data_IF_153771781431
#
_entry.id   IF_153771781431
#
_cell.length_a   1.000
_cell.length_b   1.000
_cell.length_c   1.000
_cell.angle_alpha   90.00
_cell.angle_beta   90.00
_cell.angle_gamma   90.00
#
_symmetry.space_group_name_H-M   'P 1'
#
loop_
_entity.id
_entity.type
_entity.pdbx_description
1 polymer ?
#
# COMPACT_ATOMS: atom_id res chain seq x y z
N UNK A 1 10.36 -5.93 31.23
CA UNK A 1 10.57 -6.33 30.53
C UNK A 1 10.55 -6.08 29.27
N UNK A 2 11.23 -6.16 28.73
CA UNK A 2 11.36 -5.62 26.88
C UNK A 2 10.29 -6.05 26.24
N UNK A 3 9.38 -4.83 25.84
CA UNK A 3 8.50 -5.98 24.44
C UNK A 3 9.07 -6.55 23.88
N UNK A 4 8.28 -7.53 23.35
CA UNK A 4 9.07 -8.55 22.39
C UNK A 4 8.91 -7.74 20.75
N UNK A 5 10.70 -7.36 20.56
CA UNK A 5 10.32 -6.77 19.01
C UNK A 5 9.76 -7.71 17.79
N UNK A 6 8.84 -7.63 17.19
CA UNK A 6 8.39 -8.18 16.17
C UNK A 6 9.05 -7.90 14.87
N UNK A 7 9.18 -8.76 14.03
CA UNK A 7 9.55 -8.27 12.40
C UNK A 7 7.72 -8.07 12.07
N UNK A 8 7.68 -6.88 11.01
CA UNK A 8 6.90 -6.55 9.99
C UNK A 8 6.16 -8.14 9.46
N UNK A 9 6.67 -9.28 9.49
CA UNK A 9 6.68 -10.87 8.60
C UNK A 9 5.58 -11.24 9.82
N UNK A 10 6.50 -10.94 11.63
CA UNK A 10 5.94 -12.23 12.42
C UNK A 10 4.32 -11.30 12.72
N UNK A 11 4.26 -10.26 12.77
CA UNK A 11 3.22 -9.16 13.23
C UNK A 11 2.23 -9.54 12.48
N UNK A 12 2.18 -9.45 11.41
CA UNK A 12 1.41 -9.77 10.05
C UNK A 12 0.81 -11.47 10.12
N UNK A 13 1.70 -12.16 10.30
CA UNK A 13 1.50 -13.34 10.21
C UNK A 13 0.33 -13.40 11.47
N UNK A 14 0.89 -13.11 12.99
CA UNK A 14 0.19 -13.20 13.99
C UNK A 14 -1.29 -12.40 13.60
N UNK A 15 -1.19 -11.39 13.38
CA UNK A 15 -2.55 -10.56 12.99
C UNK A 15 -3.57 -11.31 12.06
N UNK A 16 -3.01 -11.73 11.17
CA UNK A 16 -3.83 -12.98 9.94
C UNK A 16 -4.52 -14.58 10.75
N UNK A 17 -3.54 -15.02 11.98
CA UNK A 17 -3.54 -15.77 12.43
C UNK A 17 -5.02 -15.60 13.58
N UNK A 18 -4.96 -14.53 13.93
CA UNK A 18 -5.94 -14.07 15.02
C UNK A 18 -7.42 -13.51 14.58
N UNK A 19 -7.05 -13.03 13.50
CA UNK A 19 -8.26 -12.71 12.63
C UNK A 19 -8.30 -10.88 12.84
N UNK A 20 -7.05 -10.55 13.45
CA UNK A 20 -6.97 -9.03 13.46
C UNK A 20 -6.72 -8.31 12.02
N UNK A 21 -7.39 -7.18 12.49
CA UNK A 21 -7.03 -6.10 11.09
C UNK A 21 -4.91 -5.38 11.57
N UNK A 22 -4.33 -5.03 10.30
CA UNK A 22 -3.85 -4.38 10.65
C UNK A 22 -3.96 -2.87 9.90
N UNK A 23 -3.09 -1.80 10.51
CA UNK A 23 -3.68 -0.56 10.23
C UNK A 23 -2.50 -0.22 9.28
N UNK A 24 -2.68 0.64 8.15
CA UNK A 24 -1.63 1.67 7.70
C UNK A 24 -2.12 3.31 7.88
N UNK A 25 -1.31 4.27 7.52
CA UNK A 25 -1.80 5.47 7.58
C UNK A 25 -2.07 6.01 6.67
N UNK A 26 -2.22 7.48 6.52
CA UNK A 26 -3.19 8.10 5.54
C UNK A 26 -2.24 9.02 4.73
N UNK A 27 -2.88 10.40 4.12
CA UNK A 27 -2.05 10.80 3.27
C UNK A 27 -1.09 11.63 3.19
N UNK A 28 0.17 11.57 3.58
CA UNK A 28 1.58 12.27 3.67
C UNK A 28 1.46 13.89 3.03
N UNK A 29 0.67 13.89 1.38
CA UNK A 29 0.97 14.76 1.28
C UNK A 29 -0.04 15.56 1.58
N UNK A 30 -1.71 15.04 2.07
CA UNK A 30 -2.20 15.97 2.55
C UNK A 30 -2.04 16.64 3.75
N UNK A 31 -1.54 16.01 4.86
CA UNK A 31 -1.00 16.42 5.76
C UNK A 31 0.03 17.50 5.50
N UNK A 32 0.62 17.46 4.82
CA UNK A 32 1.93 18.39 4.05
C UNK A 32 0.97 19.73 3.97
N UNK A 33 0.44 19.58 2.97
CA UNK A 33 -0.77 20.62 2.71
C UNK A 33 -1.41 21.30 3.88
N UNK A 34 -1.86 20.44 4.50
CA UNK A 34 -2.61 20.84 5.76
C UNK A 34 -1.33 21.63 6.72
N UNK A 35 0.03 21.28 7.30
CA UNK A 35 0.61 21.97 7.68
C UNK A 35 0.58 23.53 7.20
N UNK A 36 0.65 24.34 6.18
CA UNK A 36 0.57 25.48 5.50
C UNK A 36 2.11 25.57 5.53
N UNK A 37 3.02 24.57 5.44
CA UNK A 37 4.41 24.99 5.22
C UNK A 37 4.20 25.38 3.15
N UNK A 38 5.24 26.15 2.80
CA UNK A 38 5.22 26.56 1.73
C UNK A 38 7.06 26.52 1.55
N UNK A 39 7.33 26.99 -0.08
CA UNK A 39 8.88 26.79 -0.75
C UNK A 39 9.84 25.61 -0.56
N UNK A 40 8.91 24.51 -1.07
CA UNK A 40 9.46 23.76 -0.88
C UNK A 40 9.46 23.29 -2.58
N UNK A 41 10.41 22.42 -3.08
CA UNK A 41 10.24 22.08 -4.64
C UNK A 41 9.00 20.94 -4.82
N UNK A 42 9.99 19.70 -3.86
CA UNK A 42 8.94 18.53 -3.73
C UNK A 42 8.50 18.25 -2.01
N UNK A 43 7.79 17.08 -1.90
CA UNK A 43 7.36 17.05 -0.78
C UNK A 43 8.34 16.46 0.52
N UNK A 44 9.59 15.58 -0.56
CA UNK A 44 10.80 15.72 0.40
C UNK A 44 11.20 16.13 1.00
N UNK A 45 11.92 17.34 0.40
CA UNK A 45 12.77 18.45 0.30
C UNK A 45 12.24 18.41 2.09
N UNK A 46 10.92 18.76 2.46
CA UNK A 46 10.59 18.34 4.08
C UNK A 46 11.58 17.95 5.18
N UNK A 47 11.90 16.31 4.43
CA UNK A 47 13.03 15.87 5.53
C UNK A 47 14.59 16.31 6.04
N UNK A 48 14.43 17.53 5.71
CA UNK A 48 15.16 18.37 5.68
C UNK A 48 15.10 19.84 5.84
N UNK A 49 14.27 20.28 5.36
CA UNK A 49 14.24 21.79 5.78
C UNK A 49 13.20 21.86 6.75
N UNK A 50 12.27 20.94 7.25
CA UNK A 50 10.97 20.73 8.27
C UNK A 50 11.24 19.50 8.50
N UNK A 51 12.30 18.56 9.62
CA UNK A 51 11.75 17.51 9.55
C UNK A 51 10.93 17.04 10.87
N UNK A 52 10.90 18.35 11.52
CA UNK A 52 9.96 18.70 12.29
C UNK A 52 8.19 18.29 12.62
N UNK A 53 7.88 18.72 10.83
CA UNK A 53 6.97 18.50 10.66
C UNK A 53 6.33 17.29 10.56
N UNK A 54 7.06 16.40 9.59
CA UNK A 54 7.07 15.32 8.94
C UNK A 54 7.38 14.12 9.97
N UNK A 55 7.97 14.62 11.28
CA UNK A 55 7.95 13.79 12.63
C UNK A 55 6.75 14.01 13.12
N UNK A 56 6.28 14.97 13.15
CA UNK A 56 4.58 15.18 13.87
C UNK A 56 3.81 14.54 13.28
N UNK A 57 3.61 14.71 12.21
CA UNK A 57 2.52 13.75 10.92
C UNK A 57 2.45 12.24 11.67
N UNK A 58 3.92 11.58 11.22
CA UNK A 58 4.08 10.36 11.61
C UNK A 58 3.56 9.89 13.40
N UNK A 59 3.85 10.95 14.36
CA UNK A 59 3.18 10.92 15.94
C UNK A 59 1.59 10.96 15.58
N UNK A 60 0.71 11.60 14.67
CA UNK A 60 -0.37 11.93 14.95
C UNK A 60 -1.10 10.58 14.48
N UNK A 61 -0.90 9.89 13.22
CA UNK A 61 -1.10 8.43 12.31
C UNK A 61 -1.01 7.87 13.71
N UNK A 62 0.27 7.52 14.83
CA UNK A 62 0.15 6.19 15.38
C UNK A 62 -1.09 7.05 16.66
N UNK A 63 -1.19 8.47 16.92
CA UNK A 63 -2.03 8.53 18.08
C UNK A 63 -3.63 8.29 17.22
N UNK A 64 -3.65 7.79 15.82
CA UNK A 64 -4.97 7.47 15.22
C UNK A 64 -5.19 6.00 15.47
N UNK A 65 -3.96 5.22 16.02
CA UNK A 65 -3.80 3.62 15.86
C UNK A 65 -3.71 2.92 15.14
N UNK A 66 -2.50 3.60 13.53
CA UNK A 66 -1.69 2.74 13.15
C UNK A 66 -0.76 2.06 13.29
N UNK A 67 -0.71 0.81 12.56
CA UNK A 67 0.64 -0.30 12.89
C UNK A 67 1.95 0.34 11.88
N UNK A 68 1.68 0.73 10.73
CA UNK A 68 2.98 1.14 9.67
C UNK A 68 2.61 2.75 9.04
N UNK A 69 3.74 3.24 9.23
CA UNK A 69 4.17 4.33 8.82
C UNK A 69 4.53 4.55 7.25
N UNK A 70 4.04 5.28 6.41
CA UNK A 70 4.57 5.24 4.92
C UNK A 70 5.44 6.44 5.14
N UNK A 71 6.45 6.18 4.67
CA UNK A 71 7.40 7.60 4.74
C UNK A 71 7.57 8.50 3.89
N UNK A 72 7.90 9.71 3.96
CA UNK A 72 8.10 10.90 2.78
C UNK A 72 8.64 10.47 2.11
N UNK A 73 9.03 9.50 1.07
CA UNK A 73 9.80 8.78 0.13
C UNK A 73 9.31 8.86 -1.34
N UNK A 74 8.12 9.12 -1.33
CA UNK A 74 7.45 8.61 -2.35
C UNK A 74 7.61 8.69 -3.87
N UNK A 75 8.47 10.07 -3.93
CA UNK A 75 9.08 10.62 -5.41
C UNK A 75 10.51 10.52 -5.15
N UNK A 76 10.96 9.88 -4.35
CA UNK A 76 12.62 10.00 -3.91
C UNK A 76 13.37 8.55 -5.09
N UNK A 77 13.41 8.84 -6.13
CA UNK A 77 13.90 7.99 -7.06
C UNK A 77 15.03 8.85 -8.04
N UNK A 78 16.30 7.78 -8.26
CA UNK A 78 17.47 9.03 -9.06
C UNK A 78 16.95 9.20 -10.58
N UNK A 79 16.12 9.08 -11.05
CA UNK A 79 15.59 9.35 -12.17
C UNK A 79 14.86 11.06 -12.22
N UNK A 80 13.74 10.76 -11.24
CA UNK A 80 13.36 12.08 -10.92
C UNK A 80 13.99 13.33 -9.87
N UNK A 81 14.82 12.64 -9.56
CA UNK A 81 15.73 13.65 -8.35
C UNK A 81 16.92 14.19 -9.08
N UNK A 82 17.46 14.09 -10.28
CA UNK A 82 18.72 14.19 -11.70
C UNK A 82 19.40 15.45 -10.64
N UNK A 83 18.73 16.25 -10.62
CA UNK A 83 18.55 17.48 -10.56
C UNK A 83 18.54 18.51 -9.41
N UNK A 84 17.68 17.37 -7.99
CA UNK A 84 17.36 17.62 -6.66
C UNK A 84 19.12 18.20 -5.48
N UNK A 85 19.04 18.62 -5.01
CA UNK A 85 19.85 19.08 -3.86
C UNK A 85 19.98 18.00 -2.98
N UNK A 86 19.47 16.63 -2.68
CA UNK A 86 20.00 15.98 -2.16
C UNK A 86 20.06 14.53 -3.34
N UNK A 87 20.57 13.18 -2.88
CA UNK A 87 20.83 12.64 -3.77
C UNK A 87 19.11 11.16 -3.50
N UNK A 88 18.73 10.74 -4.16
CA UNK A 88 17.55 9.62 -4.02
C UNK A 88 17.79 9.14 -2.23
N UNK A 89 18.85 8.49 -2.42
CA UNK A 89 19.41 7.52 -1.58
C UNK A 89 19.44 8.81 -0.10
N UNK A 90 20.01 10.14 -0.31
CA UNK A 90 20.01 10.78 1.12
C UNK A 90 18.68 11.50 1.43
N UNK A 91 17.56 11.19 0.41
CA UNK A 91 16.28 11.63 0.99
C UNK A 91 15.52 10.45 1.36
N UNK A 92 15.53 9.17 0.73
CA UNK A 92 15.32 8.01 1.59
C UNK A 92 15.65 8.13 3.14
N UNK A 93 17.05 7.84 3.40
CA UNK A 93 17.75 7.29 4.42
C UNK A 93 16.83 8.65 5.47
N UNK A 94 17.27 9.92 5.15
CA UNK A 94 16.83 10.67 5.74
C UNK A 94 15.15 10.56 6.97
N UNK A 95 14.19 10.55 5.36
CA UNK A 95 12.84 9.88 5.68
C UNK A 95 12.55 9.18 6.34
N UNK A 96 13.46 7.86 7.01
CA UNK A 96 12.96 6.31 7.84
C UNK A 96 13.91 7.14 8.99
N UNK A 97 15.26 7.81 8.90
CA UNK A 97 15.80 8.14 10.12
C UNK A 97 14.35 9.22 10.90
N UNK A 98 13.45 9.90 10.52
CA UNK A 98 12.39 10.46 11.12
C UNK A 98 11.30 9.72 11.35
N UNK A 99 10.86 8.89 10.51
CA UNK A 99 10.29 7.70 11.00
C UNK A 99 10.76 7.05 12.71
N UNK A 100 11.75 6.60 12.58
CA UNK A 100 12.27 6.12 13.63
C UNK A 100 12.65 6.51 15.10
N UNK A 101 13.05 7.99 14.72
CA UNK A 101 12.40 8.95 15.79
C UNK A 101 11.04 9.22 16.43
N UNK A 102 10.13 9.28 15.22
CA UNK A 102 8.96 9.08 15.66
C UNK A 102 8.34 8.35 16.20
N UNK A 103 8.81 6.85 15.95
CA UNK A 103 8.02 5.49 16.42
C UNK A 103 9.09 5.76 18.13
N UNK A 104 10.33 6.24 18.24
CA UNK A 104 10.51 6.24 20.07
C UNK A 104 10.01 7.08 20.58
N UNK A 105 9.85 8.51 20.07
CA UNK A 105 9.01 9.54 21.06
C UNK A 105 7.60 8.93 21.18
N UNK A 106 7.10 8.16 20.24
CA UNK A 106 5.62 7.79 20.50
C UNK A 106 5.35 6.81 21.32
N UNK A 107 6.86 6.03 21.65
CA UNK A 107 6.76 4.70 22.75
C UNK A 107 6.84 5.29 23.77
N UNK A 108 7.65 6.36 23.94
CA UNK A 108 8.46 6.97 25.21
C UNK A 108 7.33 7.09 26.18
N UNK A 109 5.97 8.15 24.96
CA UNK A 109 4.82 8.87 25.64
C UNK A 109 4.02 7.62 25.35
N UNK A 110 3.91 6.79 25.20
CA UNK A 110 2.88 5.59 25.96
C UNK A 110 1.98 5.30 24.86
N UNK A 111 2.65 5.78 23.59
CA UNK A 111 1.47 5.28 22.20
C UNK A 111 1.29 3.91 22.47
N UNK A 112 0.51 3.02 21.99
CA UNK A 112 0.88 1.42 21.82
C UNK A 112 1.12 1.25 20.51
N UNK A 113 2.18 0.15 20.16
CA UNK A 113 2.23 -0.37 19.10
C UNK A 113 2.01 -1.42 19.18
N UNK A 114 2.27 -2.64 17.82
CA UNK A 114 3.81 -2.08 17.67
C UNK A 114 3.67 -1.06 15.95
N UNK A 115 5.00 -0.63 16.04
CA UNK A 115 4.51 0.75 14.94
C UNK A 115 5.50 0.12 14.06
N UNK A 116 5.69 0.00 13.00
CA UNK A 116 6.57 -0.35 12.26
C UNK A 116 7.08 0.73 10.54
N UNK A 117 8.39 0.95 10.67
CA UNK A 117 9.10 1.82 9.73
C UNK A 117 8.93 1.61 8.59
N UNK A 118 8.14 2.02 6.85
CA UNK A 118 8.55 1.65 5.68
C UNK A 118 8.59 2.62 5.13
N UNK A 119 9.70 2.11 4.10
CA UNK A 119 10.00 2.81 2.83
C UNK A 119 9.01 3.09 2.05
N UNK A 120 8.70 4.08 1.31
CA UNK A 120 7.85 4.31 0.41
C UNK A 120 8.03 4.70 -0.84
N UNK A 121 7.62 4.38 -2.17
CA UNK A 121 8.09 4.45 -3.16
C UNK A 121 6.82 4.10 -4.33
N UNK A 122 6.49 4.98 -5.30
CA UNK A 122 5.69 5.19 -6.39
C UNK A 122 6.23 4.81 -8.14
N UNK A 123 5.80 5.26 -8.52
CA UNK A 123 6.28 5.09 -10.21
C UNK A 123 7.28 6.10 -9.98
N UNK A 124 8.24 5.86 -11.53
CA UNK A 124 9.49 6.83 -11.44
C UNK A 124 9.05 7.98 -12.53
N UNK A 125 8.00 7.76 -13.07
CA UNK A 125 7.22 9.17 -13.78
C UNK A 125 7.90 8.76 -15.09
N UNK A 126 8.38 7.31 -15.87
CA UNK A 126 8.35 8.07 -17.10
C UNK A 126 8.19 6.45 -17.72
N UNK A 127 7.56 5.94 -18.58
CA UNK A 127 7.23 4.88 -19.28
C UNK A 127 8.18 4.32 -19.66
N UNK A 128 8.28 2.53 -19.12
CA UNK A 128 9.22 1.92 -19.89
C UNK A 128 9.04 1.31 -21.10
N UNK A 129 10.07 1.01 -21.82
CA UNK A 129 9.73 0.43 -23.18
C UNK A 129 9.01 -0.85 -23.32
N UNK A 130 8.03 -0.95 -24.55
CA UNK A 130 8.32 0.03 -25.74
C UNK A 130 7.07 1.12 -25.80
N UNK A 131 6.71 1.61 -24.92
CA UNK A 131 5.50 2.91 -24.44
C UNK A 131 6.68 3.91 -24.06
N UNK A 132 7.53 3.48 -23.81
CA UNK A 132 8.22 5.20 -23.21
C UNK A 132 9.75 4.86 -23.64
N UNK A 133 10.39 5.35 -22.95
CA UNK A 133 12.25 5.60 -23.28
C UNK A 133 13.02 4.50 -21.69
N UNK A 134 12.43 4.61 -21.21
CA UNK A 134 12.75 4.30 -19.97
C UNK A 134 12.78 2.38 -20.48
N UNK A 135 14.22 2.16 -20.43
CA UNK A 135 14.67 0.45 -20.01
C UNK A 135 14.09 0.23 -18.53
N UNK A 136 13.74 -1.47 -19.04
CA UNK A 136 13.65 -2.39 -17.52
C UNK A 136 14.63 -2.38 -16.64
N UNK A 137 16.01 -2.46 -17.28
CA UNK A 137 16.83 -2.76 -16.15
C UNK A 137 17.28 -1.05 -15.77
N UNK A 138 17.39 0.28 -16.35
CA UNK A 138 17.17 1.24 -15.76
C UNK A 138 16.11 1.68 -14.76
N UNK A 139 14.98 0.98 -14.70
CA UNK A 139 13.80 0.75 -13.70
C UNK A 139 14.61 0.57 -12.33
N UNK A 140 14.99 -1.07 -12.91
CA UNK A 140 15.74 -1.66 -11.77
C UNK A 140 16.91 -1.22 -10.60
N UNK A 141 17.43 -0.78 -11.43
CA UNK A 141 19.05 -0.25 -11.09
C UNK A 141 18.66 1.11 -9.97
N UNK A 142 17.20 2.09 -10.84
CA UNK A 142 16.73 3.06 -9.89
C UNK A 142 16.22 2.76 -8.49
N UNK A 143 15.19 1.63 -8.58
CA UNK A 143 14.71 1.05 -7.37
C UNK A 143 15.97 0.10 -6.01
N UNK A 144 16.61 -0.36 -7.04
CA UNK A 144 17.67 -1.11 -6.09
C UNK A 144 18.63 -0.04 -5.67
N UNK A 145 18.67 1.34 -5.75
CA UNK A 145 19.61 2.60 -5.13
C UNK A 145 18.98 2.54 -3.90
N UNK A 146 17.94 3.19 -4.04
CA UNK A 146 17.26 3.44 -2.92
C UNK A 146 16.36 2.49 -1.85
N UNK A 147 16.13 1.11 -2.31
CA UNK A 147 15.82 -0.17 -1.60
C UNK A 147 17.02 -0.49 -0.73
N UNK A 148 18.26 -0.39 -1.17
CA UNK A 148 19.64 -0.87 -0.32
C UNK A 148 19.49 0.17 1.06
N UNK A 149 19.42 1.46 0.40
CA UNK A 149 19.45 3.03 1.26
C UNK A 149 18.43 2.75 2.13
N UNK A 150 17.28 2.13 2.31
CA UNK A 150 16.18 1.94 3.19
C UNK A 150 16.13 1.24 3.88
N UNK A 151 17.01 -0.09 3.62
CA UNK A 151 17.29 -1.24 4.38
C UNK A 151 18.53 -0.91 5.30
N UNK A 152 19.17 -0.08 5.12
CA UNK A 152 20.47 0.45 6.00
C UNK A 152 20.21 1.62 6.69
N UNK A 153 19.39 2.29 6.22
CA UNK A 153 18.59 3.08 7.32
C UNK A 153 17.50 2.53 8.64
N UNK A 154 17.22 1.33 8.37
CA UNK A 154 16.62 0.49 9.23
C UNK A 154 15.05 0.47 8.86
N UNK A 155 14.48 0.45 7.55
CA UNK A 155 12.97 0.37 7.79
C UNK A 155 13.11 -1.32 7.41
N UNK A 156 11.68 -1.13 8.08
CA UNK A 156 10.94 -2.86 8.80
C UNK A 156 10.51 -3.53 7.59
N UNK A 157 9.82 -2.65 6.74
CA UNK A 157 9.49 -3.15 5.01
C UNK A 157 9.16 -1.97 4.11
N UNK A 158 9.13 -2.55 2.55
CA UNK A 158 8.95 -1.88 1.37
C UNK A 158 7.87 -1.64 1.18
N UNK A 159 7.23 -0.56 1.12
CA UNK A 159 5.88 -0.14 -0.07
C UNK A 159 6.21 0.47 -1.44
N UNK A 160 6.13 -0.33 -2.51
CA UNK A 160 5.35 -0.20 -3.36
C UNK A 160 4.36 0.43 -4.20
N UNK A 161 4.16 1.38 -3.87
CA UNK A 161 2.26 2.23 -4.45
C UNK A 161 1.99 3.03 -5.25
N UNK A 162 0.93 3.34 -5.63
CA UNK A 162 0.19 3.66 -6.92
C UNK A 162 0.96 3.22 -8.05
N UNK A 163 1.52 2.01 -8.30
CA UNK A 163 1.73 1.51 -9.87
C UNK A 163 0.66 1.27 -10.65
N UNK A 164 0.82 1.52 -12.01
CA UNK A 164 -0.31 1.92 -13.20
C UNK A 164 0.09 0.84 -14.09
N UNK A 165 1.74 0.13 -14.12
CA UNK A 165 2.27 -0.53 -14.97
C UNK A 165 2.80 -1.56 -14.41
N UNK A 166 2.41 -2.74 -14.80
CA UNK A 166 3.06 -4.05 -14.18
C UNK A 166 4.42 -4.47 -14.47
N UNK A 167 4.98 -3.93 -15.60
CA UNK A 167 6.30 -3.72 -16.01
C UNK A 167 7.33 -3.38 -15.21
N UNK A 168 6.76 -1.82 -14.70
CA UNK A 168 7.70 -0.83 -13.52
C UNK A 168 7.59 -1.49 -12.44
N UNK A 169 6.48 -2.02 -12.20
CA UNK A 169 6.04 -2.75 -10.92
C UNK A 169 6.89 -4.01 -10.64
N UNK A 170 7.19 -4.49 -11.64
CA UNK A 170 8.03 -6.34 -11.22
C UNK A 170 9.46 -5.70 -11.46
N UNK A 171 10.11 -4.08 -11.79
CA UNK A 171 11.15 -3.92 -11.78
C UNK A 171 11.47 -3.26 -9.98
N UNK A 172 10.62 -2.69 -9.52
CA UNK A 172 10.22 -2.52 -8.22
C UNK A 172 10.51 -3.75 -7.46
N UNK A 173 9.69 -4.51 -7.49
CA UNK A 173 9.76 -5.62 -6.60
C UNK A 173 10.66 -6.55 -6.65
N UNK A 174 11.22 -6.86 -7.64
CA UNK A 174 12.70 -8.11 -8.11
C UNK A 174 14.06 -6.90 -7.07
N UNK A 175 13.96 -5.53 -7.69
CA UNK A 175 15.18 -5.34 -6.84
C UNK A 175 15.36 -5.04 -5.45
N UNK A 176 13.84 -4.80 -5.12
CA UNK A 176 13.92 -5.19 -3.25
C UNK A 176 14.32 -6.71 -2.93
N UNK A 177 13.82 -7.34 -4.01
CA UNK A 177 13.77 -9.14 -3.66
C UNK A 177 15.47 -9.50 -3.41
N UNK A 178 15.49 -9.10 -4.47
CA UNK A 178 17.04 -9.40 -5.35
C UNK A 178 17.69 -8.73 -4.04
N UNK A 179 17.75 -7.86 -3.26
CA UNK A 179 18.72 -6.86 -3.00
C UNK A 179 18.45 -6.52 -1.27
N UNK A 180 17.67 -6.43 -0.85
CA UNK A 180 17.06 -6.84 0.49
C UNK A 180 16.65 -8.11 1.46
N UNK A 181 16.69 -7.76 2.12
CA UNK A 181 15.30 -8.65 3.43
C UNK A 181 14.06 -8.46 3.98
N UNK A 182 14.04 -7.02 3.12
CA UNK A 182 12.75 -6.05 3.62
C UNK A 182 11.39 -6.53 3.00
N UNK A 183 10.01 -6.94 4.14
CA UNK A 183 8.89 -7.52 3.73
C UNK A 183 8.77 -6.46 2.06
N UNK A 184 8.04 -6.84 1.34
CA UNK A 184 7.41 -6.08 0.01
C UNK A 184 5.66 -5.92 0.27
N UNK A 185 5.43 -4.96 0.77
CA UNK A 185 3.72 -4.76 0.09
C UNK A 185 3.39 -3.76 -1.34
N UNK A 186 2.71 -4.48 -2.08
CA UNK A 186 2.63 -3.97 -3.42
C UNK A 186 1.37 -3.35 -4.04
N UNK A 187 1.48 -2.47 -4.03
CA UNK A 187 -0.14 -1.79 -4.18
C UNK A 187 -0.44 -1.81 -5.97
N UNK A 188 -1.16 -1.50 -6.63
CA UNK A 188 -1.73 -0.85 -7.98
C UNK A 188 -2.11 -0.04 -7.69
N UNK A 189 -2.68 1.11 -8.91
CA UNK A 189 -3.69 1.97 -8.80
C UNK A 189 -5.04 2.09 -9.71
N UNK A 190 -5.82 2.42 -10.07
CA UNK A 190 -6.87 1.99 -10.67
C UNK A 190 -7.74 3.07 -11.30
N UNK A 191 -8.27 3.47 -12.23
CA UNK A 191 -9.28 4.29 -12.83
C UNK A 191 -10.68 3.78 -12.89
N UNK A 192 -11.36 4.75 -13.20
CA UNK A 192 -13.26 4.74 -13.17
C UNK A 192 -13.87 3.12 -13.93
N UNK A 193 -12.79 2.80 -14.81
CA UNK A 193 -12.87 1.56 -15.28
C UNK A 193 -12.48 0.41 -14.53
N UNK A 194 -11.92 0.69 -13.51
CA UNK A 194 -11.28 -0.57 -12.70
C UNK A 194 -10.10 -1.23 -13.25
N UNK A 195 -9.98 -0.61 -14.65
CA UNK A 195 -8.21 -0.92 -15.05
C UNK A 195 -7.16 0.00 -14.70
N UNK A 196 -5.88 -0.47 -14.39
CA UNK A 196 -4.58 0.08 -14.61
C UNK A 196 -5.05 1.46 -15.62
N UNK A 197 -3.91 2.07 -15.80
CA UNK A 197 -3.65 3.15 -16.93
C UNK A 197 -3.16 2.06 -18.08
N UNK A 198 -2.48 1.34 -17.96
CA UNK A 198 -1.64 0.47 -18.90
C UNK A 198 -3.20 -0.87 -19.51
N UNK A 199 -4.18 -0.87 -19.02
CA UNK A 199 -5.61 -1.42 -19.14
C UNK A 199 -5.64 -2.90 -18.77
N UNK A 200 -4.62 -3.00 -17.43
CA UNK A 200 -4.67 -4.33 -16.82
C UNK A 200 -6.19 -4.25 -15.99
N UNK A 201 -6.92 -5.57 -15.67
CA UNK A 201 -7.48 -5.79 -14.71
C UNK A 201 -7.21 -6.09 -13.88
N UNK A 202 -8.17 -5.98 -12.74
CA UNK A 202 -7.85 -6.61 -11.29
C UNK A 202 -7.58 -8.36 -11.25
N UNK A 203 -7.52 -9.30 -12.08
CA UNK A 203 -7.07 -10.19 -12.06
C UNK A 203 -6.01 -10.81 -12.58
N UNK A 204 -5.72 -9.53 -14.01
CA UNK A 204 -4.35 -9.64 -14.49
C UNK A 204 -3.05 -9.26 -13.33
N UNK A 205 -3.42 -7.98 -12.52
CA UNK A 205 -2.45 -7.82 -11.99
C UNK A 205 -2.51 -8.30 -10.69
N UNK A 206 -3.45 -8.92 -9.49
CA UNK A 206 -3.58 -10.42 -9.01
C UNK A 206 -2.32 -11.37 -9.41
N UNK A 207 -2.80 -12.02 -10.28
CA UNK A 207 -2.01 -12.91 -11.34
C UNK A 207 -0.65 -12.61 -11.10
N UNK A 208 -0.35 -11.25 -11.89
CA UNK A 208 0.77 -11.00 -12.41
C UNK A 208 1.64 -10.76 -10.84
N UNK A 209 1.20 -10.33 -9.60
CA UNK A 209 1.90 -9.84 -8.42
C UNK A 209 2.49 -10.97 -7.45
N UNK A 210 0.90 -11.66 -7.58
CA UNK A 210 1.46 -13.13 -6.33
C UNK A 210 2.59 -13.79 -7.47
N UNK A 211 2.99 -14.18 -8.69
CA UNK A 211 3.82 -14.46 -9.08
C UNK A 211 5.37 -14.35 -8.77
N UNK A 212 4.98 -12.81 -8.72
CA UNK A 212 6.63 -12.28 -7.78
C UNK A 212 6.79 -12.26 -6.48
N UNK A 213 5.73 -12.70 -5.81
CA UNK A 213 5.73 -13.16 -4.18
C UNK A 213 5.85 -12.02 -3.64
N UNK A 214 5.35 -10.80 -3.58
CA UNK A 214 5.31 -9.78 -2.14
C UNK A 214 5.21 -10.60 -0.93
N UNK A 215 5.15 -9.78 0.15
CA UNK A 215 4.33 -10.05 1.22
C UNK A 215 3.25 -9.95 1.33
N UNK A 216 2.06 -8.94 0.84
CA UNK A 216 1.16 -8.06 0.56
C UNK A 216 1.01 -7.67 -1.09
N UNK A 217 -0.42 -7.87 -1.30
CA UNK A 217 -0.70 -7.16 -2.42
C UNK A 217 -2.11 -6.03 -2.29
N UNK A 218 -2.43 -5.05 -3.10
CA UNK A 218 -3.85 -4.70 -2.95
C UNK A 218 -3.94 -3.27 -3.91
N UNK A 219 -4.65 -2.77 -3.40
CA UNK A 219 -4.40 -1.42 -3.94
C UNK A 219 -4.69 -0.16 -3.36
N UNK A 220 -3.88 1.16 -4.25
CA UNK A 220 -4.56 2.61 -2.93
C UNK A 220 -4.84 3.31 -3.86
N UNK A 221 -5.27 4.50 -4.04
CA UNK A 221 -5.90 6.14 -4.94
C UNK A 221 -6.98 5.60 -5.22
N UNK A 222 -6.87 5.80 -6.28
CA UNK A 222 -8.30 5.58 -7.35
C UNK A 222 -9.42 6.25 -7.59
N UNK A 223 -10.45 5.88 -7.82
CA UNK A 223 -11.27 6.65 -7.77
C UNK A 223 -12.28 6.73 -6.23
N UNK A 224 -13.85 6.42 -6.24
CA UNK A 224 -14.76 6.61 -5.17
C UNK A 224 -14.63 5.76 -4.61
N UNK A 225 -15.57 5.70 -2.76
CA UNK A 225 -15.32 4.77 -2.06
C UNK A 225 -16.03 3.25 -2.57
N UNK A 226 -17.34 4.03 -3.60
CA UNK A 226 -17.89 2.65 -4.49
C UNK A 226 -16.91 1.83 -5.41
N UNK A 227 -15.84 2.53 -6.14
CA UNK A 227 -15.00 1.63 -6.71
C UNK A 227 -14.29 1.18 -5.98
N UNK A 228 -13.45 1.64 -5.01
CA UNK A 228 -12.71 0.69 -4.02
C UNK A 228 -13.75 -0.50 -3.00
N UNK A 229 -14.82 -0.47 -3.05
CA UNK A 229 -15.65 -1.17 -2.63
C UNK A 229 -15.60 -2.55 -3.39
N UNK A 230 -15.79 -2.30 -4.78
CA UNK A 230 -15.71 -3.11 -5.97
C UNK A 230 -14.12 -3.73 -6.13
N UNK A 231 -12.80 -2.83 -6.16
CA UNK A 231 -12.08 -3.23 -6.66
C UNK A 231 -11.43 -4.35 -5.18
N UNK A 232 -12.13 -4.06 -3.63
CA UNK A 232 -11.75 -5.17 -2.48
C UNK A 232 -12.57 -6.48 -2.99
N UNK A 233 -13.77 -6.64 -2.99
CA UNK A 233 -14.63 -7.62 -3.75
C UNK A 233 -13.61 -8.15 -4.89
N UNK A 234 -13.30 -7.69 -5.95
CA UNK A 234 -12.48 -8.73 -7.13
C UNK A 234 -10.54 -8.85 -6.31
N UNK A 235 -10.34 -7.94 -5.60
CA UNK A 235 -9.02 -8.67 -5.12
C UNK A 235 -9.02 -9.56 -4.27
N UNK A 236 -10.08 -9.49 -3.32
CA UNK A 236 -10.31 -10.85 -2.35
C UNK A 236 -10.94 -12.09 -2.74
N UNK A 237 -11.45 -12.16 -3.99
CA UNK A 237 -11.88 -12.96 -4.95
C UNK A 237 -10.73 -13.79 -5.56
N UNK A 238 -10.07 -13.02 -5.84
CA UNK A 238 -8.68 -13.56 -6.69
C UNK A 238 -6.96 -13.73 -5.70
N UNK A 239 -7.01 -12.89 -4.98
CA UNK A 239 -5.97 -13.10 -4.41
C UNK A 239 -5.47 -14.08 -3.23
N UNK A 240 -4.46 -14.70 -2.69
CA UNK A 240 -3.91 -15.86 -2.14
C UNK A 240 -3.52 -15.30 -1.13
N UNK A 241 -2.68 -14.17 -1.35
CA UNK A 241 -2.14 -12.88 -0.20
C UNK A 241 -2.62 -12.00 -0.01
N UNK A 242 -2.44 -11.63 1.56
CA UNK A 242 -3.19 -10.91 2.00
C UNK A 242 -3.33 -9.47 1.49
N UNK A 243 -4.53 -8.81 1.79
CA UNK A 243 -5.03 -7.42 0.68
C UNK A 243 -5.06 -6.45 1.65
N UNK A 244 -4.12 -5.27 1.17
CA UNK A 244 -4.19 -3.60 1.70
C UNK A 244 -5.01 -3.33 0.45
N UNK A 245 -6.02 -2.29 1.56
CA UNK A 245 -6.82 -1.32 0.65
C UNK A 245 -6.68 -0.40 1.38
N UNK A 246 -5.86 0.88 0.82
CA UNK A 246 -6.07 2.39 0.97
C UNK A 246 -6.82 3.01 -0.04
N UNK A 247 -8.07 3.29 -0.10
CA UNK A 247 -8.46 4.62 -0.84
C UNK A 247 -8.37 5.95 -0.53
N UNK A 248 -9.04 7.11 -1.63
CA UNK A 248 -8.74 7.91 -1.25
C UNK A 248 -9.79 8.40 -0.32
N UNK A 249 -10.20 9.86 0.28
CA UNK A 249 -11.27 10.00 0.97
C UNK A 249 -12.31 10.57 -0.46
N UNK A 250 -12.70 9.78 -1.27
CA UNK A 250 -13.27 10.13 -2.09
C UNK A 250 -12.27 10.80 -3.55
N UNK A 251 -13.35 11.38 -4.24
CA UNK A 251 -13.00 12.01 -5.42
C UNK A 251 -12.37 13.24 -5.31
N UNK A 252 -11.14 13.27 -6.00
CA UNK A 252 -10.62 14.63 -6.06
C UNK A 252 -11.52 15.75 -6.68
N UNK A 253 -11.43 16.86 -6.08
CA UNK A 253 -12.20 18.70 -6.51
C UNK A 253 -11.38 19.17 -6.77
N UNK A 254 -11.70 20.26 -7.28
CA UNK A 254 -10.87 21.39 -7.59
C UNK A 254 -12.23 22.77 -6.87
N UNK A 255 -11.29 23.03 -5.56
CA UNK A 255 -12.13 24.51 -5.34
C UNK A 255 -11.13 25.56 -4.65
N UNK A 256 -11.48 26.47 -5.75
CA UNK A 256 -10.47 27.90 -5.21
C UNK A 256 -8.75 27.60 -5.77
N UNK A 257 -8.56 26.45 -7.25
CA UNK A 257 -7.59 26.27 -7.55
C UNK A 257 -6.88 25.21 -6.43
N UNK A 258 -7.58 24.90 -5.96
CA UNK A 258 -7.04 23.30 -5.03
C UNK A 258 -7.05 22.27 -4.67
N UNK A 259 -6.45 21.36 -4.76
CA UNK A 259 -7.58 19.56 -5.05
C UNK A 259 -7.98 19.41 -3.40
N UNK A 260 -9.07 19.49 -3.09
CA UNK A 260 -9.73 18.84 -1.92
C UNK A 260 -10.45 17.90 -2.06
N UNK A 261 -10.89 16.63 -0.76
CA UNK A 261 -11.17 15.65 -0.86
C UNK A 261 -12.70 16.31 -0.20
N UNK A 262 -13.71 15.38 -0.27
CA UNK A 262 -14.75 16.02 0.63
C UNK A 262 -15.66 15.13 1.68
N UNK A 263 -14.95 13.53 1.46
CA UNK A 263 -15.18 12.52 2.56
C UNK A 263 -14.64 13.17 3.83
N UNK A 264 -16.02 12.91 5.04
CA UNK A 264 -15.17 12.87 6.28
C UNK A 264 -14.80 11.53 6.60
N UNK A 265 -14.74 12.05 7.99
CA UNK A 265 -13.89 10.57 8.80
C UNK A 265 -15.34 9.34 8.70
N UNK A 266 -15.78 9.71 9.43
CA UNK A 266 -17.27 8.72 9.62
C UNK A 266 -17.82 7.72 8.42
N UNK A 267 -17.82 8.57 7.35
CA UNK A 267 -18.14 7.94 5.65
C UNK A 267 -16.83 7.45 5.71
N UNK A 268 -16.01 7.81 5.72
CA UNK A 268 -14.63 6.80 5.70
C UNK A 268 -14.45 5.60 6.24
N UNK A 269 -14.81 5.82 7.31
CA UNK A 269 -14.83 4.43 8.48
C UNK A 269 -16.18 3.51 8.49
N UNK A 270 -17.12 3.82 7.65
CA UNK A 270 -18.11 3.33 7.35
C UNK A 270 -17.23 1.88 6.33
N UNK A 271 -17.13 3.13 5.02
CA UNK A 271 -16.56 2.51 3.99
C UNK A 271 -15.44 1.00 4.47
N UNK A 272 -14.68 1.66 5.03
CA UNK A 272 -13.51 0.74 5.54
C UNK A 272 -14.21 -0.26 6.10
N UNK A 273 -14.99 -0.53 7.10
CA UNK A 273 -15.65 -1.17 8.05
C UNK A 273 -16.15 -2.43 7.26
N UNK A 274 -16.60 -2.09 5.90
CA UNK A 274 -17.12 -2.62 4.86
C UNK A 274 -16.47 -3.66 4.09
N UNK A 275 -15.54 -2.99 3.92
CA UNK A 275 -13.93 -3.34 3.04
C UNK A 275 -13.38 -4.40 3.95
N UNK A 276 -13.48 -4.27 5.63
CA UNK A 276 -13.27 -5.40 6.38
C UNK A 276 -14.29 -6.66 6.75
N UNK A 277 -15.39 -6.16 6.88
CA UNK A 277 -16.25 -7.05 6.71
C UNK A 277 -16.23 -8.17 5.46
N UNK A 278 -16.08 -7.72 4.40
CA UNK A 278 -15.32 -8.62 3.34
C UNK A 278 -14.30 -9.67 3.55
N UNK A 279 -13.97 -9.29 4.23
CA UNK A 279 -12.01 -10.28 4.24
C UNK A 279 -11.00 -9.06 4.67
N UNK A 280 -10.81 -7.81 3.67
CA UNK A 280 -9.63 -7.37 4.34
C UNK A 280 -8.47 -7.33 5.47
N UNK A 281 -7.73 -7.65 5.64
CA UNK A 281 -7.18 -7.66 6.82
C UNK A 281 -6.19 -6.24 6.85
N UNK A 282 -5.68 -5.69 5.96
CA UNK A 282 -4.74 -4.33 5.50
C UNK A 282 -5.65 -3.23 5.41
N UNK A 283 -5.40 -2.21 6.34
CA UNK A 283 -6.76 -1.13 5.92
C UNK A 283 -6.01 0.13 6.48
N UNK A 284 -5.82 1.02 5.84
CA UNK A 284 -5.23 2.45 5.68
C UNK A 284 -6.18 3.52 4.61
N UNK A 285 -5.14 4.44 4.44
CA UNK A 285 -5.99 5.88 3.74
C UNK A 285 -5.13 6.32 2.84
N UNK A 286 -5.24 6.42 1.74
CA UNK A 286 -4.32 7.46 0.34
C UNK A 286 -4.90 8.76 0.23
N UNK A 287 -4.72 9.61 -0.42
CA UNK A 287 -4.90 11.22 -0.40
C UNK A 287 -6.46 11.68 0.02
N UNK A 288 -6.41 12.85 0.34
CA UNK A 288 -7.47 13.55 0.97
C UNK A 288 -7.57 12.77 2.55
N UNK A 289 -7.04 11.67 3.01
CA UNK A 289 -7.41 11.27 4.21
C UNK A 289 -6.26 11.94 5.52
N UNK A 290 -6.33 12.15 6.49
CA UNK A 290 -5.95 12.19 7.95
C UNK A 290 -5.78 11.38 9.18
N UNK A 291 -5.64 11.59 10.33
CA UNK A 291 -5.28 11.45 11.70
C UNK A 291 -6.63 11.46 11.94
N UNK A 292 -7.61 12.36 11.70
CA UNK A 292 -9.03 12.34 11.82
C UNK A 292 -9.43 10.49 11.19
N UNK A 293 -9.59 10.70 10.12
CA UNK A 293 -9.75 9.28 9.12
C UNK A 293 -9.90 8.46 9.65
N UNK A 294 -8.22 8.44 9.45
CA UNK A 294 -7.88 7.08 10.19
C UNK A 294 -7.94 6.36 11.75
N UNK A 295 -8.34 7.46 12.55
CA UNK A 295 -9.01 7.42 13.88
C UNK A 295 -10.42 6.42 13.96
N UNK A 296 -11.51 7.54 13.43
CA UNK A 296 -12.46 7.15 12.78
C UNK A 296 -12.54 5.71 12.49
N UNK A 297 -11.92 5.51 11.29
CA UNK A 297 -11.99 4.10 10.60
C UNK A 297 -11.18 2.98 11.76
N UNK A 298 -9.98 3.10 12.54
CA UNK A 298 -9.70 2.21 13.77
C UNK A 298 -10.60 1.99 14.65
N UNK A 299 -11.75 3.00 15.27
CA UNK A 299 -12.36 3.19 16.25
C UNK A 299 -13.57 2.24 16.09
N UNK A 300 -14.14 2.62 14.75
CA UNK A 300 -15.32 1.88 14.13
C UNK A 300 -14.89 0.21 13.89
N UNK A 301 -13.73 -0.23 13.56
CA UNK A 301 -13.69 -1.71 12.94
C UNK A 301 -13.50 -2.42 14.22
N UNK A 302 -12.52 -1.81 15.14
CA UNK A 302 -12.87 -2.44 16.27
C UNK A 302 -13.00 -2.60 17.39
N UNK A 303 -14.64 -1.55 17.03
CA UNK A 303 -16.05 -1.92 17.77
C UNK A 303 -16.60 -2.87 17.37
N UNK A 304 -16.68 -2.68 15.74
CA UNK A 304 -17.68 -3.57 15.20
C UNK A 304 -17.22 -5.13 15.42
N UNK A 305 -16.02 -5.32 15.88
CA UNK A 305 -15.25 -6.86 15.96
C UNK A 305 -15.35 -7.12 17.43
N UNK A 306 -15.42 -6.16 18.18
CA UNK A 306 -15.95 -6.33 20.02
C UNK A 306 -17.21 -7.19 19.77
N UNK A 307 -18.29 -6.52 19.54
CA UNK A 307 -19.79 -6.44 19.07
C UNK A 307 -19.91 -7.82 18.44
N UNK A 308 -19.04 -8.20 17.73
CA UNK A 308 -19.47 -9.72 17.73
C UNK A 308 -19.01 -10.74 18.23
N UNK A 309 -17.79 -10.44 18.75
CA UNK A 309 -17.78 -11.49 19.51
C UNK A 309 -18.01 -11.40 20.88
N UNK A 310 -19.34 -10.36 21.44
CA UNK A 310 -20.11 -10.77 21.99
C UNK A 310 -21.65 -11.98 21.68
N UNK A 311 -21.57 -11.98 20.51
CA UNK A 311 -22.91 -12.68 19.76
C UNK A 311 -22.52 -14.32 19.40
N UNK A 312 -21.06 -14.54 19.45
CA UNK A 312 -20.78 -15.87 18.71
C UNK A 312 -20.48 -16.46 19.71
N UNK A 313 -21.38 -17.02 20.61
CA UNK A 313 -21.26 -18.01 21.44
C UNK A 313 -22.42 -19.04 20.83
N UNK A 314 -22.46 -18.82 19.30
CA UNK A 314 -23.41 -19.76 18.77
C UNK A 314 -22.86 -20.14 17.21
N UNK A 315 -22.17 -20.69 17.05
CA UNK A 315 -21.62 -21.70 15.13
C UNK A 315 -22.61 -21.09 14.31
N UNK A 316 -21.52 -20.00 14.07
CA UNK A 316 -21.90 -19.65 12.56
C UNK A 316 -20.40 -20.59 11.80
N UNK A 317 -21.43 -21.90 10.88
CA UNK A 317 -20.92 -21.97 9.75
C UNK A 317 -20.73 -21.10 8.53
N UNK A 318 -19.06 -20.86 8.40
CA UNK A 318 -19.60 -19.52 7.35
C UNK A 318 -20.15 -20.27 6.06
N UNK A 319 -20.77 -19.47 5.22
CA UNK A 319 -21.18 -19.55 3.89
C UNK A 319 -20.22 -19.62 2.84
N UNK A 320 -19.73 -20.85 2.37
CA UNK A 320 -18.88 -20.85 1.48
C UNK A 320 -18.48 -19.89 0.99
N UNK A 321 -17.30 -18.72 1.22
CA UNK A 321 -16.77 -18.75 -0.30
C UNK A 321 -17.28 -19.26 -1.55
N UNK A 322 -17.73 -18.67 -2.83
CA UNK A 322 -17.62 -19.63 -3.83
C UNK A 322 -16.14 -19.73 -4.42
N UNK A 323 -15.56 -20.89 -4.17
CA UNK A 323 -14.71 -20.86 -4.55
C UNK A 323 -14.63 -20.83 -6.13
N UNK A 324 -14.01 -19.53 -6.27
CA UNK A 324 -13.80 -19.72 -8.25
C UNK A 324 -12.24 -20.67 -8.11
N UNK A 325 -12.49 -22.01 -8.77
CA UNK A 325 -11.36 -22.76 -8.47
C UNK A 325 -10.44 -21.84 -9.37
N UNK A 326 -9.21 -21.68 -8.87
CA UNK A 326 -8.29 -21.27 -9.71
C UNK A 326 -7.38 -21.94 -10.21
N UNK A 327 -8.23 -23.11 -10.18
CA UNK A 327 -8.10 -24.25 -10.79
C UNK A 327 -9.33 -25.16 -10.45
N UNK A 328 -10.02 -25.37 -11.60
CA UNK A 328 -11.08 -26.72 -12.13
C UNK A 328 -11.05 -27.93 -11.27
N UNK A 329 -9.97 -28.26 -10.18
CA UNK A 329 -9.51 -29.60 -9.37
C UNK A 329 -8.79 -30.15 -10.15
N UNK A 330 -8.30 -29.97 -11.64
CA UNK A 330 -7.54 -30.13 -12.71
C UNK A 330 -6.68 -29.66 -13.14
N UNK A 331 -5.71 -29.43 -12.91
CA UNK A 331 -4.07 -29.01 -13.53
C UNK A 331 -4.64 -27.52 -14.14
N UNK A 332 -5.81 -26.35 -14.58
CA UNK A 332 -5.98 -25.76 -14.94
C UNK A 332 -5.34 -24.27 -13.87
N UNK A 333 -4.52 -23.16 -14.54
CA UNK A 333 -3.76 -22.60 -13.89
C UNK A 333 -4.27 -20.61 -14.73
N UNK A 334 -3.86 -19.92 -14.62
CA UNK A 334 -3.98 -18.32 -15.22
C UNK A 334 -2.72 -18.07 -15.11
N UNK A 335 -2.48 -17.46 -16.23
CA UNK A 335 -1.43 -17.14 -16.51
C UNK A 335 -1.55 -15.74 -17.26
N UNK A 336 -0.55 -14.53 -17.21
CA UNK A 336 -1.14 -13.20 -17.73
C UNK A 336 -0.04 -13.17 -18.59
N UNK A 337 0.02 -11.91 -19.33
CA UNK A 337 0.36 -10.72 -19.95
C UNK A 337 0.28 -9.53 -19.54
N UNK A 338 0.98 -8.65 -20.17
CA UNK A 338 0.74 -7.26 -19.91
C UNK A 338 -0.74 -6.63 -19.69
N UNK A 339 -1.63 -7.14 -20.09
CA UNK A 339 -2.56 -6.48 -19.77
C UNK A 339 -4.06 -7.50 -19.55
N UNK A 340 -3.22 -9.00 -19.92
CA UNK A 340 -5.06 -9.79 -20.11
C UNK A 340 -4.55 -11.01 -19.04
N UNK A 341 -5.40 -11.45 -18.31
CA UNK A 341 -5.14 -12.99 -17.82
C UNK A 341 -5.83 -14.53 -18.86
N UNK A 342 -5.43 -15.15 -18.99
CA UNK A 342 -5.91 -16.13 -19.49
C UNK A 342 -5.80 -17.35 -19.02
N UNK A 343 -6.91 -18.29 -18.80
CA UNK A 343 -6.65 -19.58 -17.99
C UNK A 343 -5.78 -20.88 -18.66
N UNK A 344 -5.67 -21.66 -18.16
CA UNK A 344 -5.03 -22.77 -19.16
C UNK A 344 -5.27 -24.22 -18.64
N UNK A 345 -5.58 -25.23 -19.08
CA UNK A 345 -5.07 -26.97 -18.76
C UNK A 345 -6.56 -26.66 -18.25
N UNK A 346 -7.02 -28.28 -17.69
CA UNK A 346 -8.47 -28.56 -17.35
C UNK A 346 -9.39 -28.43 -19.09
N UNK A 347 -10.28 -27.88 -18.23
CA UNK A 347 -11.21 -27.72 -19.18
C UNK A 347 -11.06 -26.58 -20.40
N UNK A 348 -10.21 -25.70 -20.09
CA UNK A 348 -9.87 -25.19 -21.27
C UNK A 348 -9.04 -25.54 -22.45
N UNK A 349 -8.33 -26.62 -22.35
CA UNK A 349 -7.30 -27.06 -23.30
C UNK A 349 -5.83 -26.21 -22.88
N UNK A 350 -5.61 -26.52 -24.17
CA UNK A 350 -4.33 -25.79 -24.37
C UNK A 350 -4.36 -24.46 -25.31
N UNK A 351 -3.08 -23.76 -24.59
CA UNK A 351 -3.53 -22.66 -24.98
C UNK A 351 -2.02 -22.31 -26.46
N UNK A 352 -2.12 -21.66 -27.18
CA UNK A 352 -0.97 -21.58 -28.30
C UNK A 352 -0.04 -20.39 -27.78
N UNK A 353 0.53 -20.37 -27.82
CA UNK A 353 1.51 -18.83 -27.64
C UNK A 353 2.14 -18.33 -28.72
N UNK A 354 1.75 -17.53 -29.86
CA UNK A 354 2.41 -16.73 -30.63
C UNK A 354 3.41 -15.96 -30.18
N UNK A 355 4.33 -15.68 -31.17
CA UNK A 355 5.64 -15.00 -31.20
C UNK A 355 4.75 -13.63 -31.28
#
# INVERSE_FOLDING_TARGET
MGKKKYTFREFLASQIESGKPVFFDGGMGTMIQKSGVVGYAIPEDLNFYHPEIIEDIHIQYMKAGCNVLTANSFGANPIKLEKSAHTAEEYVTKSIEIQKSAIAKAEADGIEGPHFSSWDTGQIGKLLEPMGSLTFDQAYESYKKVCVAAEKAGADLAIIETMSDLYEVKAAILAVRENTKLPVVATMTFQENLRTLTGADVLTCVTYLEALRPDVIGFNCGGSLEEGAELTRQFLRYAHLPVLVQPNAGLPQVVDGKTVFLVEGDEFAEAQAKNRKEGAVLLGGCCGTNPTHIRAMVERILKDESSACDKSCGNSSGEGKEEIPLTDGVNATYVCSYNKSQQIGGSFGPVIIGE
#
